data_IF_978078747480
#
_entry.id   IF_978078747480
#
_cell.length_a   1.000
_cell.length_b   1.000
_cell.length_c   1.000
_cell.angle_alpha   90.00
_cell.angle_beta   90.00
_cell.angle_gamma   90.00
#
_symmetry.space_group_name_H-M   'P 1'
#
loop_
_entity.id
_entity.type
_entity.pdbx_description
1 polymer ?
#
# COMPACT_ATOMS: atom_id res chain seq x y z
N UNK A 1 51.88 -22.29 25.05
CA UNK A 1 51.62 -23.30 24.45
C UNK A 1 50.23 -23.48 24.39
N UNK A 2 49.47 -22.28 23.44
CA UNK A 2 48.37 -22.26 23.31
C UNK A 2 47.77 -23.75 22.36
N UNK A 3 46.83 -24.46 22.97
CA UNK A 3 46.58 -25.43 21.86
C UNK A 3 45.21 -24.95 21.61
N UNK A 4 45.61 -24.74 20.28
CA UNK A 4 44.91 -24.77 19.05
C UNK A 4 43.84 -26.00 18.76
N UNK A 5 42.80 -25.80 19.41
CA UNK A 5 41.89 -26.93 19.65
C UNK A 5 40.90 -26.60 17.87
N UNK A 6 41.41 -27.20 17.50
CA UNK A 6 40.61 -27.30 16.01
C UNK A 6 39.35 -27.91 15.74
N UNK A 7 38.60 -27.39 15.17
CA UNK A 7 36.88 -27.82 14.99
C UNK A 7 37.03 -29.31 14.08
N UNK A 8 36.27 -30.11 14.90
CA UNK A 8 36.56 -31.48 14.53
C UNK A 8 35.68 -31.46 13.00
N UNK A 9 35.82 -32.52 11.72
CA UNK A 9 35.19 -32.71 10.49
C UNK A 9 33.64 -33.37 10.89
N UNK A 10 33.96 -33.62 11.87
CA UNK A 10 32.26 -34.37 12.52
C UNK A 10 31.74 -33.44 12.92
N UNK A 11 31.76 -32.32 13.25
CA UNK A 11 30.75 -31.32 14.43
C UNK A 11 30.24 -30.35 13.35
N UNK A 12 31.30 -30.05 12.68
CA UNK A 12 30.97 -29.58 10.85
C UNK A 12 30.41 -29.89 10.35
N UNK A 13 30.15 -31.27 9.86
CA UNK A 13 29.53 -32.05 9.20
C UNK A 13 27.56 -32.25 9.77
N UNK A 14 27.88 -32.27 10.82
CA UNK A 14 26.41 -32.28 12.12
C UNK A 14 25.98 -30.96 12.12
N UNK A 15 26.59 -29.83 12.35
CA UNK A 15 26.27 -28.49 12.07
C UNK A 15 25.68 -27.95 10.87
N UNK A 16 25.64 -28.29 9.52
CA UNK A 16 25.21 -28.45 8.75
C UNK A 16 24.54 -29.13 7.98
N UNK A 17 23.94 -30.61 8.54
CA UNK A 17 22.65 -31.28 8.64
C UNK A 17 21.77 -30.82 9.58
N UNK A 18 21.87 -30.40 10.77
CA UNK A 18 21.31 -29.78 11.65
C UNK A 18 20.45 -28.47 10.98
N UNK A 19 21.53 -27.67 10.63
CA UNK A 19 21.15 -26.15 9.70
C UNK A 19 19.96 -26.79 8.58
N UNK A 20 20.35 -27.83 7.95
CA UNK A 20 19.68 -28.05 6.79
C UNK A 20 17.94 -28.87 6.93
N UNK A 21 17.98 -29.32 8.14
CA UNK A 21 16.40 -29.96 8.40
C UNK A 21 15.72 -28.76 9.06
N UNK A 22 16.28 -27.87 9.92
CA UNK A 22 15.65 -26.54 10.14
C UNK A 22 14.84 -25.80 8.96
N UNK A 23 15.72 -25.55 8.04
CA UNK A 23 15.31 -24.67 7.08
C UNK A 23 14.63 -25.64 5.94
N UNK A 24 14.43 -26.68 5.92
CA UNK A 24 13.15 -27.37 5.61
C UNK A 24 11.64 -27.31 6.01
N UNK A 25 11.96 -27.67 7.47
CA UNK A 25 10.82 -27.20 8.17
C UNK A 25 10.05 -25.77 7.92
N UNK A 26 11.56 -24.69 7.77
CA UNK A 26 11.13 -22.95 8.31
C UNK A 26 10.83 -22.72 7.29
N UNK A 27 10.98 -22.97 6.07
CA UNK A 27 10.64 -22.58 4.77
C UNK A 27 9.35 -21.98 4.72
N UNK A 28 8.21 -23.52 4.62
CA UNK A 28 7.09 -23.21 4.23
C UNK A 28 6.34 -22.45 5.51
N UNK A 29 6.34 -22.44 6.26
CA UNK A 29 6.34 -21.11 7.66
C UNK A 29 6.29 -19.90 7.08
N UNK A 30 7.66 -19.48 7.27
CA UNK A 30 8.53 -18.50 6.48
C UNK A 30 7.28 -17.28 5.81
N UNK A 31 7.61 -18.28 4.47
CA UNK A 31 6.41 -18.10 3.02
C UNK A 31 4.84 -17.40 3.93
N UNK A 32 4.27 -18.60 4.87
CA UNK A 32 3.07 -18.06 4.83
C UNK A 32 2.83 -16.68 5.79
N UNK A 33 3.64 -16.87 6.46
CA UNK A 33 3.61 -15.14 7.09
C UNK A 33 3.68 -14.07 6.79
N UNK A 34 5.08 -14.07 5.62
CA UNK A 34 5.14 -12.70 5.20
C UNK A 34 3.90 -12.80 4.04
N UNK A 35 3.28 -13.83 3.85
CA UNK A 35 1.48 -13.43 2.97
C UNK A 35 0.79 -13.01 4.02
N UNK A 36 0.61 -13.54 5.39
CA UNK A 36 -0.27 -12.90 6.15
C UNK A 36 -0.21 -11.51 6.36
N UNK A 37 0.94 -11.05 6.95
CA UNK A 37 1.70 -10.31 7.34
C UNK A 37 1.63 -8.48 6.10
N UNK A 38 1.54 -9.01 4.80
CA UNK A 38 1.01 -8.35 3.42
C UNK A 38 -0.49 -7.84 3.43
N UNK A 39 -1.26 -9.29 3.74
CA UNK A 39 -2.89 -8.81 3.51
C UNK A 39 -2.92 -8.12 4.72
N UNK A 40 -2.46 -8.48 5.89
CA UNK A 40 -2.78 -7.32 7.29
C UNK A 40 -2.45 -6.12 7.29
N UNK A 41 -1.51 -6.08 6.33
CA UNK A 41 -1.09 -4.27 6.44
C UNK A 41 -2.33 -3.80 5.21
N UNK A 42 -2.42 -4.45 4.27
CA UNK A 42 -3.29 -4.19 3.52
C UNK A 42 -4.87 -3.60 3.88
N UNK A 43 -5.11 -4.60 4.78
CA UNK A 43 -6.16 -4.44 5.75
C UNK A 43 -5.92 -3.35 6.51
N UNK A 44 -4.96 -2.67 7.21
CA UNK A 44 -4.86 -1.77 7.82
C UNK A 44 -4.55 -0.67 7.31
N UNK A 45 -4.07 -0.15 6.27
CA UNK A 45 -4.13 0.70 5.09
C UNK A 45 -5.15 1.06 4.82
N UNK A 46 -6.22 0.29 4.56
CA UNK A 46 -7.69 0.13 4.43
C UNK A 46 -8.24 1.21 5.43
N UNK A 47 -8.66 0.46 6.03
CA UNK A 47 -8.56 1.29 8.06
C UNK A 47 -8.37 2.47 8.37
N UNK A 48 -7.00 2.45 7.49
CA UNK A 48 -6.47 3.84 7.94
C UNK A 48 -7.25 4.91 6.95
N UNK A 49 -7.49 4.68 5.84
CA UNK A 49 -8.34 5.30 4.77
C UNK A 49 -9.20 5.53 5.16
N UNK A 50 -10.21 4.77 5.51
CA UNK A 50 -11.22 5.23 6.33
C UNK A 50 -11.91 5.84 6.85
N UNK A 51 -10.73 6.32 8.01
CA UNK A 51 -10.88 7.11 9.13
C UNK A 51 -10.20 8.01 8.45
N UNK A 52 -9.32 8.53 7.70
CA UNK A 52 -8.83 9.75 7.52
C UNK A 52 -9.50 10.10 6.53
N UNK A 53 -10.53 9.65 5.64
CA UNK A 53 -11.99 10.19 4.83
C UNK A 53 -12.92 10.89 5.59
N UNK A 54 -13.27 10.23 6.81
CA UNK A 54 -14.06 10.40 7.85
C UNK A 54 -13.73 11.77 8.41
N UNK A 55 -12.40 11.75 9.21
CA UNK A 55 -11.66 13.12 9.60
C UNK A 55 -11.81 14.02 8.28
N UNK A 56 -11.65 13.90 7.20
CA UNK A 56 -11.18 14.66 6.55
C UNK A 56 -12.93 15.32 5.87
N UNK A 57 -14.17 14.56 5.74
CA UNK A 57 -15.15 14.66 5.64
C UNK A 57 -15.75 15.51 6.75
N UNK A 58 -15.56 15.45 8.05
CA UNK A 58 -15.45 16.03 8.98
C UNK A 58 -14.91 17.32 9.29
N UNK A 59 -13.95 17.82 8.57
CA UNK A 59 -12.99 18.96 7.91
C UNK A 59 -14.03 19.33 7.18
N UNK A 60 -14.48 19.12 5.73
CA UNK A 60 -15.13 19.77 4.83
C UNK A 60 -16.44 20.33 5.13
N UNK A 61 -17.29 19.64 6.04
CA UNK A 61 -18.44 20.11 6.61
C UNK A 61 -18.28 21.55 7.42
N UNK A 62 -17.01 21.64 8.17
CA UNK A 62 -16.84 22.72 9.04
C UNK A 62 -16.66 23.90 8.10
N UNK A 63 -16.05 23.49 6.87
CA UNK A 63 -15.41 24.71 5.60
C UNK A 63 -16.49 24.81 4.71
N UNK A 64 -17.96 24.29 4.89
CA UNK A 64 -18.72 24.29 3.75
C UNK A 64 -18.65 23.31 2.30
N UNK A 65 -17.84 23.07 2.61
CA UNK A 65 -17.26 22.18 0.96
C UNK A 65 -17.83 20.83 1.08
N UNK A 66 -19.09 20.03 1.97
CA UNK A 66 -19.70 19.35 2.28
C UNK A 66 -20.57 18.83 0.56
N UNK A 67 -21.15 19.69 -0.33
CA UNK A 67 -21.92 19.21 -1.23
C UNK A 67 -21.22 19.69 -2.55
N UNK A 68 -21.23 18.86 -3.33
CA UNK A 68 -20.42 19.40 -4.70
C UNK A 68 -19.29 19.36 -4.83
N UNK A 69 -18.95 20.06 -5.68
CA UNK A 69 -17.15 20.22 -6.48
C UNK A 69 -17.03 21.28 -5.38
N UNK A 70 -16.03 20.93 -4.16
CA UNK A 70 -15.38 21.58 -3.56
C UNK A 70 -13.64 21.68 -3.54
N UNK A 71 -12.86 22.32 -3.16
CA UNK A 71 -11.52 22.38 -2.78
C UNK A 71 -10.84 22.77 -1.28
N UNK A 72 -10.12 22.02 -0.65
CA UNK A 72 -9.41 22.10 0.68
C UNK A 72 -8.22 22.39 0.53
N UNK A 73 -7.13 22.62 1.46
CA UNK A 73 -5.88 23.01 1.74
C UNK A 73 -5.50 22.06 2.69
N UNK A 74 -4.62 21.12 2.18
CA UNK A 74 -4.25 19.93 3.35
C UNK A 74 -2.44 19.60 2.90
N UNK A 75 -1.94 19.92 4.40
CA UNK A 75 -0.32 20.38 4.21
C UNK A 75 0.25 20.98 3.15
N UNK A 76 -0.29 22.45 2.15
CA UNK A 76 -0.02 22.74 1.71
C UNK A 76 -0.46 22.27 0.12
N UNK A 77 -1.54 21.08 -0.14
CA UNK A 77 -1.34 20.25 -1.07
C UNK A 77 -3.12 20.94 -1.36
N UNK A 78 -3.83 21.60 -2.49
CA UNK A 78 -5.09 21.56 -3.02
C UNK A 78 -5.49 20.31 -3.16
N UNK A 79 -6.31 19.87 -2.47
CA UNK A 79 -7.16 18.72 -2.69
C UNK A 79 -8.59 18.99 -2.75
N UNK A 80 -8.79 18.49 -4.19
CA UNK A 80 -10.14 18.36 -4.58
C UNK A 80 -11.19 18.00 -3.81
N UNK A 81 -12.49 18.17 -3.37
CA UNK A 81 -13.56 17.58 -2.70
C UNK A 81 -14.60 17.41 -3.58
N UNK A 82 -15.17 16.08 -3.27
CA UNK A 82 -16.69 15.62 -4.06
C UNK A 82 -17.40 15.33 -3.03
N UNK A 83 -18.59 16.03 -2.38
CA UNK A 83 -19.82 16.19 -1.44
C UNK A 83 -18.94 15.59 -0.29
N UNK A 84 -17.81 16.70 0.55
CA UNK A 84 -17.39 16.31 1.55
C UNK A 84 -16.00 15.20 1.18
N UNK A 85 -16.09 14.43 0.09
CA UNK A 85 -14.88 13.78 0.78
C UNK A 85 -13.64 13.93 -0.60
N UNK A 86 -12.57 13.35 -0.79
CA UNK A 86 -11.40 13.33 -2.09
C UNK A 86 -11.91 13.32 -3.08
N UNK A 87 -11.51 13.94 -4.10
CA UNK A 87 -11.87 13.49 -5.30
C UNK A 87 -11.05 13.46 -6.18
N UNK A 88 -10.62 12.32 -6.67
CA UNK A 88 -9.51 11.86 -7.41
C UNK A 88 -10.37 11.71 -9.25
N UNK A 89 -9.06 12.70 -9.69
CA UNK A 89 -9.22 12.72 -11.15
C UNK A 89 -7.92 11.60 -12.30
N UNK A 90 -8.59 10.90 -12.15
CA UNK A 90 -8.30 9.78 -13.18
C UNK A 90 -6.77 10.08 -14.08
N UNK A 91 -7.63 11.02 -14.70
CA UNK A 91 -6.59 12.06 -16.06
C UNK A 91 -5.17 12.84 -15.34
N UNK A 92 -5.03 13.25 -13.72
CA UNK A 92 -4.38 13.32 -13.21
C UNK A 92 -2.74 12.66 -13.51
N UNK A 93 -1.44 13.62 -13.11
CA UNK A 93 -0.65 13.32 -13.16
C UNK A 93 -0.26 12.35 -12.15
N UNK A 94 0.62 11.39 -12.16
CA UNK A 94 1.44 10.42 -11.16
C UNK A 94 1.35 11.13 -9.92
N UNK A 95 2.40 11.93 -10.05
CA UNK A 95 2.81 12.95 -9.62
C UNK A 95 1.64 13.44 -8.22
N UNK A 96 0.96 13.94 -9.29
CA UNK A 96 -1.00 14.84 -8.46
C UNK A 96 -1.26 14.31 -7.97
N UNK A 97 -1.81 12.91 -8.16
CA UNK A 97 -2.39 12.07 -7.44
C UNK A 97 -1.64 11.36 -5.93
N UNK A 98 -0.29 11.10 -6.36
CA UNK A 98 0.60 10.84 -4.91
C UNK A 98 0.34 11.68 -3.84
N UNK A 99 0.57 13.11 -4.42
CA UNK A 99 0.75 14.70 -3.70
C UNK A 99 -0.64 14.49 -3.12
N UNK A 100 -1.98 14.70 -3.44
CA UNK A 100 -3.29 14.60 -2.91
C UNK A 100 -3.42 13.25 -1.89
N UNK A 101 -3.05 11.78 -2.22
CA UNK A 101 -3.24 11.31 -1.43
C UNK A 101 -2.39 11.01 -0.23
N UNK A 102 -1.27 11.47 -0.19
CA UNK A 102 -0.31 11.79 0.65
C UNK A 102 -0.81 12.71 1.63
N UNK A 103 -1.25 14.05 1.50
CA UNK A 103 -1.51 14.99 1.90
C UNK A 103 -3.16 14.82 2.71
N UNK A 104 -4.19 14.25 2.19
CA UNK A 104 -5.04 13.39 3.06
C UNK A 104 -4.97 12.17 3.87
N UNK A 105 -4.39 11.43 3.14
CA UNK A 105 -4.19 10.25 3.71
C UNK A 105 -2.97 10.11 4.84
N UNK A 106 -1.69 10.74 4.60
CA UNK A 106 -0.76 10.78 5.18
C UNK A 106 0.01 9.47 5.03
N UNK A 107 0.32 8.54 3.94
CA UNK A 107 0.73 7.05 3.80
C UNK A 107 2.43 7.61 3.61
N UNK A 108 3.29 7.04 3.12
CA UNK A 108 4.57 6.86 2.57
C UNK A 108 4.43 6.36 1.25
N UNK A 109 4.60 6.96 0.29
CA UNK A 109 3.87 6.45 -1.00
C UNK A 109 4.70 7.00 -1.98
N UNK A 110 5.10 6.56 -3.25
CA UNK A 110 4.91 7.16 -4.84
C UNK A 110 4.16 6.71 -5.68
N UNK A 111 4.22 7.54 -6.71
CA UNK A 111 3.68 6.94 -7.79
C UNK A 111 3.99 5.68 -8.74
N UNK A 112 3.53 5.39 -9.43
CA UNK A 112 3.57 3.68 -10.29
C UNK A 112 4.44 4.10 -11.21
N UNK A 113 5.18 4.98 -11.72
CA UNK A 113 6.07 6.29 -12.38
C UNK A 113 7.28 5.19 -11.93
N UNK A 114 7.79 5.31 -10.45
CA UNK A 114 9.29 5.37 -10.33
C UNK A 114 9.41 3.88 -9.70
N UNK A 115 8.83 2.55 -9.84
CA UNK A 115 8.56 1.40 -9.42
C UNK A 115 9.49 0.81 -10.44
N UNK A 116 9.80 1.52 -12.00
CA UNK A 116 11.06 0.73 -13.12
C UNK A 116 12.37 1.93 -12.84
N UNK A 117 12.27 2.87 -11.78
CA UNK A 117 13.66 3.53 -11.49
C UNK A 117 14.19 2.79 -10.24
N UNK A 118 13.43 2.89 -9.12
CA UNK A 118 13.46 2.53 -8.12
C UNK A 118 12.39 2.02 -7.21
N UNK A 119 12.05 0.57 -7.07
CA UNK A 119 11.43 -0.21 -6.24
C UNK A 119 11.28 -0.58 -4.85
N UNK A 120 12.46 0.16 -4.28
CA UNK A 120 12.44 0.68 -3.08
C UNK A 120 12.47 2.02 -2.83
N UNK A 121 11.87 2.81 -3.00
CA UNK A 121 12.08 4.13 -2.76
C UNK A 121 11.08 4.70 -1.68
N UNK A 122 9.52 3.98 -1.98
CA UNK A 122 8.75 3.93 -0.69
C UNK A 122 8.34 2.20 -0.41
N UNK A 123 7.58 2.05 0.95
CA UNK A 123 6.77 0.97 0.96
C UNK A 123 5.50 0.69 -0.03
N UNK A 124 4.95 1.60 -0.40
CA UNK A 124 3.74 2.06 -1.12
C UNK A 124 3.91 2.33 -1.89
N UNK A 125 3.29 2.45 -3.42
CA UNK A 125 3.19 2.99 -5.09
C UNK A 125 1.71 3.07 -5.11
N UNK A 126 1.17 4.30 -5.89
CA UNK A 126 0.08 4.71 -6.52
C UNK A 126 0.35 4.17 -8.07
N UNK A 127 -1.41 3.79 -7.95
CA UNK A 127 -1.53 3.71 -9.11
C UNK A 127 -3.18 4.38 -9.70
N UNK A 128 -3.54 4.77 -10.91
CA UNK A 128 -4.75 5.26 -11.22
C UNK A 128 -5.58 4.45 -12.76
N UNK A 129 -6.72 4.77 -11.82
CA UNK A 129 -7.76 3.86 -13.07
C UNK A 129 -8.12 5.48 -13.91
N UNK A 130 -8.16 5.92 -15.03
CA UNK A 130 -7.88 7.27 -15.87
C UNK A 130 -10.05 7.17 -16.15
N UNK A 131 -10.35 6.14 -16.53
CA UNK A 131 -11.79 6.30 -17.11
C UNK A 131 -12.79 6.13 -15.65
N UNK A 132 -11.78 5.41 -14.57
CA UNK A 132 -12.57 5.33 -13.41
C UNK A 132 -12.55 6.05 -12.22
N UNK A 133 -11.64 6.92 -12.65
CA UNK A 133 -11.37 7.86 -11.12
C UNK A 133 -11.17 7.59 -9.69
N UNK A 134 -10.55 6.33 -9.97
CA UNK A 134 -9.61 5.15 -9.05
C UNK A 134 -8.46 5.38 -8.69
N UNK A 135 -7.59 5.13 -7.33
CA UNK A 135 -6.61 4.75 -7.64
C UNK A 135 -6.06 3.34 -6.22
N UNK A 136 -5.46 2.80 -6.53
CA UNK A 136 -4.87 2.03 -5.92
C UNK A 136 -3.26 2.16 -5.03
N UNK A 137 -3.29 1.34 -4.29
CA UNK A 137 -2.44 1.31 -3.24
C UNK A 137 -1.81 0.15 -3.03
N UNK A 138 -0.65 -0.25 -3.50
CA UNK A 138 -0.39 -1.61 -3.19
C UNK A 138 1.22 -1.79 -2.78
N UNK A 139 1.77 -3.04 -3.21
CA UNK A 139 3.61 -2.98 -2.92
C UNK A 139 3.81 -2.95 -3.91
N UNK A 140 5.57 -2.86 -4.21
CA UNK A 140 6.66 -3.13 -5.27
C UNK A 140 6.30 -4.08 -6.05
N UNK A 141 6.02 -5.27 -5.62
CA UNK A 141 5.76 -6.58 -5.71
C UNK A 141 4.87 -6.80 -5.85
N UNK A 142 3.65 -6.16 -5.96
CA UNK A 142 2.19 -6.73 -5.72
C UNK A 142 2.21 -7.37 -7.71
N UNK A 143 1.28 -8.89 -7.71
CA UNK A 143 0.99 -9.27 -8.75
C UNK A 143 0.03 -8.86 -9.67
N UNK A 144 0.23 -8.52 -10.43
CA UNK A 144 -0.74 -7.63 -12.15
C UNK A 144 -2.13 -9.09 -12.41
N UNK A 145 -3.30 -8.51 -12.36
CA UNK A 145 -4.19 -9.93 -12.51
C UNK A 145 -4.66 -9.48 -13.93
N UNK A 146 -4.46 -9.65 -14.96
CA UNK A 146 -4.95 -9.52 -16.28
C UNK A 146 -4.79 -8.15 -16.89
N UNK A 147 -5.43 -6.97 -15.89
CA UNK A 147 -5.61 -5.88 -15.74
C UNK A 147 -4.53 -4.92 -15.31
N UNK A 148 -4.02 -3.98 -16.51
CA UNK A 148 -2.36 -3.55 -15.41
C UNK A 148 -3.00 -2.61 -14.39
N UNK A 149 -3.97 -2.37 -14.16
CA UNK A 149 -4.89 -1.95 -13.00
C UNK A 149 -5.37 -1.94 -11.90
N UNK A 150 -5.16 -4.04 -12.04
CA UNK A 150 -5.59 -4.85 -10.82
C UNK A 150 -4.24 -5.39 -10.29
N UNK A 151 -4.21 -5.23 -8.98
CA UNK A 151 -2.91 -6.08 -8.17
C UNK A 151 -3.70 -7.21 -7.18
N UNK A 152 -3.10 -8.17 -7.42
CA UNK A 152 -3.97 -9.15 -6.79
C UNK A 152 -3.83 -8.76 -5.12
N UNK A 153 -2.72 -7.61 -4.45
CA UNK A 153 -2.83 -7.18 -3.22
C UNK A 153 -2.73 -5.92 -3.32
N UNK A 154 -4.06 -5.18 -2.92
CA UNK A 154 -3.94 -3.54 -2.84
C UNK A 154 -5.16 -3.18 -2.29
N UNK A 155 -4.84 -1.83 -1.91
CA UNK A 155 -6.22 -0.95 -1.40
C UNK A 155 -6.49 -0.06 -2.34
N UNK A 156 -8.21 -0.55 -2.78
CA UNK A 156 -8.36 0.21 -3.97
C UNK A 156 -9.63 1.68 -3.29
N UNK A 157 -9.35 2.75 -4.07
CA UNK A 157 -10.53 3.87 -3.55
C UNK A 157 -11.02 4.65 -4.62
N UNK A 158 -12.49 4.87 -4.75
CA UNK A 158 -12.87 5.63 -5.26
C UNK A 158 -14.09 6.86 -4.98
N UNK A 159 -14.21 7.24 -5.74
CA UNK A 159 -15.01 8.67 -5.64
C UNK A 159 -15.98 8.13 -5.10
N UNK A 160 -16.68 9.50 -4.23
CA UNK A 160 -18.19 9.20 -3.65
C UNK A 160 -19.65 9.15 -4.96
N UNK A 161 -19.86 8.15 -4.49
CA UNK A 161 -21.37 7.71 -5.65
C UNK A 161 -22.33 8.41 -4.63
N UNK A 162 -23.55 7.54 -4.96
CA UNK A 162 -24.56 7.91 -3.92
C UNK A 162 -24.24 7.97 -2.37
N UNK A 163 -23.89 6.71 -1.97
CA UNK A 163 -23.75 6.36 -0.37
C UNK A 163 -21.99 6.95 0.22
N UNK A 164 -21.50 7.83 -0.63
CA UNK A 164 -20.07 8.27 -0.22
C UNK A 164 -18.60 7.35 -1.17
N UNK A 165 -17.30 7.61 -0.84
CA UNK A 165 -16.34 7.10 -1.29
C UNK A 165 -16.23 5.22 -1.20
N UNK A 166 -16.05 4.49 -1.94
CA UNK A 166 -15.83 2.83 -1.87
C UNK A 166 -14.27 3.22 -1.74
N UNK A 167 -13.88 2.32 -0.39
CA UNK A 167 -12.65 1.52 0.47
C UNK A 167 -12.62 0.07 -0.17
N UNK A 168 -11.74 -0.46 -0.89
CA UNK A 168 -12.01 -2.14 -1.18
C UNK A 168 -10.48 -2.48 -0.75
N UNK A 169 -10.57 -3.62 -0.55
CA UNK A 169 -9.17 -4.14 -0.47
C UNK A 169 -9.26 -5.65 -0.73
N UNK A 170 -7.99 -5.83 -1.70
CA UNK A 170 -8.05 -7.20 -2.22
C UNK A 170 -6.51 -8.09 -1.47
N UNK A 171 -7.10 -9.02 -1.50
CA UNK A 171 -5.47 -10.29 -0.17
C UNK A 171 -5.68 -11.14 -1.33
N UNK A 172 -6.11 -11.75 -2.00
CA UNK A 172 -6.36 -13.04 -2.66
C UNK A 172 -4.58 -13.69 -3.24
N UNK A 173 -3.95 -12.15 -3.83
CA UNK A 173 -2.32 -12.97 -3.98
C UNK A 173 -1.14 -11.82 -3.19
N UNK A 174 -1.76 -11.56 -1.92
CA UNK A 174 -0.31 -11.33 -1.23
C UNK A 174 0.43 -12.25 -0.75
#
# INVERSE_FOLDING_TARGET
MSKNQGFTLIELIIAIVILGVIAVIAAPRFINISKDAKANTMLSVAAGMESALTLLHSQALIEGQDIGKGEITINGVKTPLLNGYPSVNGKDSFEEINAQVQAWFNIDSVGKNVIEIDSSAAPFFIDKASSRNQIYIFFSDAPTTGDRTEYGCQVRYQNPESEGPSVRVLTDDC
#
